data_IF_336906435636
#
_entry.id   IF_336906435636
#
_cell.length_a   1.000
_cell.length_b   1.000
_cell.length_c   1.000
_cell.angle_alpha   90.00
_cell.angle_beta   90.00
_cell.angle_gamma   90.00
#
_symmetry.space_group_name_H-M   'P 1'
#
loop_
_entity.id
_entity.type
_entity.pdbx_description
1 polymer ?
#
# COMPACT_ATOMS: atom_id res chain seq x y z
N UNK A 1 17.69 30.29 -5.02
CA UNK A 1 17.63 28.86 -4.55
C UNK A 1 19.13 27.98 -4.52
N UNK A 2 19.72 27.76 -3.52
CA UNK A 2 20.92 27.33 -3.03
C UNK A 2 21.18 25.85 -3.64
N UNK A 3 22.14 25.54 -3.55
CA UNK A 3 23.19 24.45 -4.08
C UNK A 3 22.80 23.06 -3.34
N UNK A 4 22.19 23.51 -2.00
CA UNK A 4 22.22 22.68 -0.71
C UNK A 4 20.72 21.83 -0.65
N UNK A 5 19.67 23.04 -1.37
CA UNK A 5 18.47 22.76 -1.70
C UNK A 5 17.90 21.49 -2.36
N UNK A 6 18.96 21.83 -3.69
CA UNK A 6 19.25 20.88 -4.73
C UNK A 6 19.76 19.44 -5.01
N UNK A 7 20.67 19.82 -3.62
CA UNK A 7 21.06 18.66 -3.05
C UNK A 7 19.53 17.75 -2.19
N UNK A 8 19.10 18.43 -1.59
CA UNK A 8 18.14 17.78 -0.72
C UNK A 8 16.91 17.32 -1.84
N UNK A 9 16.07 17.62 -2.48
CA UNK A 9 15.57 17.20 -3.75
C UNK A 9 16.22 16.12 -4.23
N UNK A 10 17.40 16.10 -4.97
CA UNK A 10 18.03 15.17 -5.33
C UNK A 10 18.64 13.74 -4.43
N UNK A 11 17.81 14.00 -3.49
CA UNK A 11 18.14 12.63 -2.83
C UNK A 11 16.75 12.00 -2.35
N UNK A 12 15.49 12.84 -3.08
CA UNK A 12 14.20 12.50 -2.91
C UNK A 12 13.92 11.47 -4.18
N UNK A 13 14.85 12.58 -5.32
CA UNK A 13 14.73 11.18 -6.43
C UNK A 13 15.65 10.22 -7.16
N UNK A 14 16.43 9.62 -5.92
CA UNK A 14 17.23 8.49 -6.44
C UNK A 14 16.81 7.12 -5.56
N UNK A 15 15.72 7.29 -5.55
CA UNK A 15 14.87 5.43 -5.01
C UNK A 15 13.88 5.28 -5.91
N UNK A 16 13.12 6.51 -6.66
CA UNK A 16 11.56 6.74 -7.32
C UNK A 16 11.15 5.36 -7.38
N UNK A 17 11.74 4.13 -8.18
CA UNK A 17 11.31 3.25 -9.33
C UNK A 17 10.17 2.52 -8.92
N UNK A 18 10.69 2.13 -7.56
CA UNK A 18 9.58 0.77 -6.61
C UNK A 18 8.82 1.59 -5.98
N UNK A 19 9.11 2.03 -4.62
CA UNK A 19 7.98 2.80 -4.15
C UNK A 19 6.60 3.61 -4.66
N UNK A 20 7.46 4.18 -5.90
CA UNK A 20 6.03 4.97 -6.87
C UNK A 20 5.25 4.23 -7.60
N UNK A 21 5.92 2.56 -8.46
CA UNK A 21 5.09 1.95 -8.55
C UNK A 21 4.10 1.52 -7.52
N UNK A 22 4.45 0.94 -6.37
CA UNK A 22 3.82 0.60 -5.13
C UNK A 22 2.57 1.39 -5.06
N UNK A 23 3.07 2.55 -4.83
CA UNK A 23 1.77 3.57 -4.84
C UNK A 23 1.19 3.58 -6.12
N UNK A 24 1.36 3.80 -6.97
CA UNK A 24 -0.04 3.57 -8.10
C UNK A 24 -0.29 2.41 -8.31
N UNK A 25 0.08 1.08 -7.74
CA UNK A 25 -0.62 -0.51 -7.94
C UNK A 25 -1.85 0.02 -6.50
N UNK A 26 -1.41 0.56 -5.48
CA UNK A 26 -2.06 0.54 -4.15
C UNK A 26 -3.64 1.94 -4.52
N UNK A 27 -3.12 3.01 -5.01
CA UNK A 27 -4.16 4.07 -5.48
C UNK A 27 -5.28 3.52 -6.62
N UNK A 28 -5.08 2.64 -7.12
CA UNK A 28 -5.30 1.65 -8.28
C UNK A 28 -6.63 0.63 -7.68
N UNK A 29 -5.96 -0.07 -6.95
CA UNK A 29 -6.20 -0.91 -5.97
C UNK A 29 -7.65 -0.26 -5.09
N UNK A 30 -7.38 0.87 -4.54
CA UNK A 30 -8.39 1.76 -3.83
C UNK A 30 -9.82 2.26 -4.48
N UNK A 31 -9.20 2.62 -5.93
CA UNK A 31 -10.57 3.00 -7.01
C UNK A 31 -11.29 2.00 -7.38
N UNK A 32 -10.53 0.43 -7.61
CA UNK A 32 -11.16 -0.60 -8.42
C UNK A 32 -11.81 -1.10 -6.64
N UNK A 33 -11.98 -0.93 -5.60
CA UNK A 33 -12.74 -1.33 -4.40
C UNK A 33 -14.31 -0.42 -4.51
N UNK A 34 -13.69 0.97 -4.68
CA UNK A 34 -14.78 1.76 -4.77
C UNK A 34 -15.71 1.63 -5.70
N UNK A 35 -15.22 1.19 -7.16
CA UNK A 35 -16.29 1.00 -8.06
C UNK A 35 -16.89 -0.84 -7.77
N UNK A 36 -16.79 -1.43 -6.70
CA UNK A 36 -16.99 -3.14 -6.40
C UNK A 36 -16.43 -3.67 -6.89
N UNK A 37 -15.17 -3.69 -7.74
CA UNK A 37 -14.48 -4.56 -8.60
C UNK A 37 -13.13 -5.19 -7.58
N UNK A 38 -14.14 -5.83 -6.61
CA UNK A 38 -13.24 -6.84 -5.50
C UNK A 38 -11.87 -7.39 -5.70
N UNK A 39 -12.31 -8.43 -6.62
CA UNK A 39 -10.93 -9.16 -7.03
C UNK A 39 -9.75 -8.58 -7.46
N UNK A 40 -10.12 -7.95 -8.65
CA UNK A 40 -9.29 -6.69 -9.59
C UNK A 40 -8.39 -5.91 -8.18
N UNK A 41 -9.05 -5.39 -7.38
CA UNK A 41 -8.66 -4.40 -6.50
C UNK A 41 -7.66 -5.40 -5.13
N UNK A 42 -7.92 -7.02 -4.97
CA UNK A 42 -7.00 -7.57 -4.20
C UNK A 42 -6.03 -7.67 -5.07
N UNK A 43 -6.11 -7.85 -6.83
CA UNK A 43 -5.17 -8.04 -7.81
C UNK A 43 -3.91 -6.67 -7.12
N UNK A 44 -4.15 -5.70 -7.32
CA UNK A 44 -3.96 -4.42 -7.43
C UNK A 44 -3.23 -4.49 -6.33
N UNK A 45 -3.57 -4.37 -4.91
CA UNK A 45 -2.64 -4.77 -3.66
C UNK A 45 -1.90 -5.52 -3.45
N UNK A 46 -2.30 -7.16 -4.18
CA UNK A 46 -1.15 -7.58 -4.35
C UNK A 46 0.48 -7.59 -4.81
N UNK A 47 0.21 -7.03 -5.99
CA UNK A 47 0.79 -6.40 -6.78
C UNK A 47 1.83 -5.19 -5.95
N UNK A 48 1.21 -3.91 -5.18
CA UNK A 48 2.02 -3.46 -4.97
C UNK A 48 2.74 -3.54 -3.49
N UNK A 49 1.91 -4.75 -2.30
CA UNK A 49 2.87 -5.79 -1.81
C UNK A 49 4.08 -6.45 -2.05
N UNK A 50 3.67 -6.71 -3.79
CA UNK A 50 4.81 -7.53 -3.93
C UNK A 50 6.26 -6.47 -4.59
N UNK A 51 6.04 -5.07 -5.23
CA UNK A 51 6.64 -4.19 -5.17
C UNK A 51 7.54 -3.47 -4.60
N UNK A 52 6.55 -3.04 -3.31
CA UNK A 52 7.07 -2.91 -1.79
C UNK A 52 6.38 -3.86 -0.78
N UNK A 53 6.76 -4.45 -0.31
CA UNK A 53 6.19 -5.23 0.97
C UNK A 53 6.53 -4.30 2.27
N UNK A 54 6.91 -3.43 2.61
CA UNK A 54 6.86 -2.47 3.07
C UNK A 54 5.95 -1.16 3.14
N UNK A 55 4.50 -1.23 1.87
CA UNK A 55 3.64 -0.38 1.48
C UNK A 55 2.40 -0.55 2.31
N UNK A 56 2.06 -0.90 3.75
CA UNK A 56 1.62 -0.63 4.52
C UNK A 56 0.56 -0.51 4.20
N UNK A 57 -0.48 0.66 3.85
CA UNK A 57 -1.68 0.89 3.09
C UNK A 57 -2.30 -0.16 1.87
N UNK A 58 -1.26 -0.67 0.99
CA UNK A 58 -1.73 -1.67 0.78
C UNK A 58 -1.79 -3.13 1.32
N UNK A 59 -1.26 -3.34 2.53
CA UNK A 59 -1.73 -4.46 3.26
C UNK A 59 -2.86 -4.30 4.48
N UNK A 60 -3.24 -2.99 4.69
CA UNK A 60 -4.65 -2.90 5.48
C UNK A 60 -5.76 -2.72 4.36
N UNK A 61 -5.53 -2.29 3.10
CA UNK A 61 -6.74 -2.28 2.01
C UNK A 61 -6.70 -3.52 1.95
N UNK A 62 -5.88 -4.20 1.84
CA UNK A 62 -6.54 -6.06 1.47
C UNK A 62 -6.78 -6.30 2.35
N UNK A 63 -7.18 -6.12 3.71
CA UNK A 63 -7.33 -6.46 4.95
C UNK A 63 -8.65 -6.74 5.16
N UNK A 64 -9.17 -5.04 4.58
CA UNK A 64 -10.37 -5.13 4.42
C UNK A 64 -11.21 -5.90 3.43
N UNK A 65 -10.88 -5.69 2.47
CA UNK A 65 -11.18 -6.37 1.08
C UNK A 65 -11.59 -7.77 1.45
N UNK A 66 -10.24 -8.78 2.40
CA UNK A 66 -10.63 -10.00 3.13
C UNK A 66 -11.59 -10.32 3.92
N UNK A 67 -11.88 -9.14 4.97
CA UNK A 67 -12.39 -9.52 5.79
C UNK A 67 -13.93 -8.97 4.99
N UNK A 68 -14.12 -8.26 4.13
CA UNK A 68 -15.66 -8.21 3.22
C UNK A 68 -15.83 -9.60 2.66
N UNK A 69 -14.94 -10.42 1.94
CA UNK A 69 -14.88 -11.34 1.23
C UNK A 69 -15.73 -12.88 2.98
N UNK A 70 -14.94 -12.57 4.12
CA UNK A 70 -15.02 -13.51 5.18
C UNK A 70 -14.09 -14.21 5.35
N UNK A 71 -12.99 -14.02 4.64
CA UNK A 71 -11.52 -14.75 4.85
C UNK A 71 -10.94 -13.91 6.13
N UNK A 72 -11.47 -13.69 7.13
CA UNK A 72 -11.15 -13.41 8.64
C UNK A 72 -9.43 -13.76 8.59
N UNK A 73 -9.00 -14.89 8.63
CA UNK A 73 -8.02 -15.13 8.69
C UNK A 73 -6.58 -14.57 8.19
N UNK A 74 -7.01 -14.12 6.99
CA UNK A 74 -5.91 -14.04 5.93
C UNK A 74 -5.92 -11.73 6.28
N UNK A 75 -7.22 -11.49 6.85
CA UNK A 75 -7.37 -10.11 6.64
C UNK A 75 -6.36 -9.70 7.93
N UNK A 76 -6.60 -10.66 9.23
CA UNK A 76 -5.75 -10.39 10.48
C UNK A 76 -4.17 -10.47 10.13
N UNK A 77 -4.18 -11.57 8.76
CA UNK A 77 -2.08 -11.52 8.71
C UNK A 77 -2.00 -10.02 8.24
N UNK A 78 -2.96 -9.96 7.07
CA UNK A 78 -2.61 -8.20 6.35
C UNK A 78 -2.52 -7.21 7.65
N UNK A 79 -3.88 -7.03 8.25
CA UNK A 79 -3.94 -6.02 9.22
C UNK A 79 -2.59 -6.26 9.92
N UNK A 80 -1.80 -7.30 10.52
CA UNK A 80 -0.72 -7.74 11.17
C UNK A 80 0.49 -6.73 10.87
N UNK A 81 0.78 -7.16 9.44
CA UNK A 81 1.51 -6.65 8.53
C UNK A 81 1.37 -4.85 8.20
N UNK A 82 0.23 -4.51 8.52
CA UNK A 82 0.23 -2.95 8.24
C UNK A 82 0.32 -2.46 9.51
N UNK A 83 -0.02 -2.51 10.57
CA UNK A 83 1.01 -2.47 12.25
C UNK A 83 1.92 -2.59 11.93
N UNK A 84 2.57 -3.78 11.70
CA UNK A 84 3.82 -4.35 12.19
C UNK A 84 4.97 -3.37 11.19
N UNK A 85 4.48 -2.70 9.89
CA UNK A 85 5.46 -1.76 9.52
C UNK A 85 4.49 -0.28 9.92
N UNK A 86 3.48 -0.14 9.90
CA UNK A 86 3.30 1.19 10.48
C UNK A 86 2.81 0.85 11.66
N UNK A 87 3.29 1.11 12.59
CA UNK A 87 2.13 0.87 14.52
C UNK A 87 1.13 1.83 14.15
N UNK A 88 0.91 2.96 14.05
CA UNK A 88 0.37 3.50 13.86
C UNK A 88 -1.08 4.32 13.12
N UNK A 89 -1.03 2.49 11.67
CA UNK A 89 -1.93 2.58 11.07
C UNK A 89 -3.10 1.78 11.80
N UNK A 90 -3.44 1.83 12.88
CA UNK A 90 -4.01 1.59 14.06
C UNK A 90 -5.71 2.36 13.80
N UNK A 91 -6.69 1.60 12.89
CA UNK A 91 -7.88 2.13 12.27
C UNK A 91 -8.25 2.56 13.70
N UNK A 92 -8.54 4.14 14.09
CA UNK A 92 -9.42 4.48 14.85
C UNK A 92 -11.37 4.02 14.46
#
# INVERSE_FOLDING_TARGET
MNRRERRRQAKEARGTGKGDKAVSHGIRGEQLAGEGKIDEAIVAFRLAISIDPQYAPAHHNLGVLLRRQGLLNEAIESYTRATSIQPDYVDA
#
